data_IF_457048477898
#
_entry.id   IF_457048477898
#
_cell.length_a   1.000
_cell.length_b   1.000
_cell.length_c   1.000
_cell.angle_alpha   90.00
_cell.angle_beta   90.00
_cell.angle_gamma   90.00
#
_symmetry.space_group_name_H-M   'P 1'
#
loop_
_entity.id
_entity.type
_entity.pdbx_description
1 polymer ?
#
# COMPACT_ATOMS: atom_id res chain seq x y z
N UNK A 1 20.52 -34.44 59.39
CA UNK A 1 21.05 -33.80 58.65
C UNK A 1 20.27 -32.85 57.50
N UNK A 2 20.25 -31.44 58.24
CA UNK A 2 18.98 -30.49 57.62
C UNK A 2 19.97 -29.47 56.53
N UNK A 3 19.57 -29.43 55.09
CA UNK A 3 20.11 -28.50 54.46
C UNK A 3 18.90 -27.35 54.13
N UNK A 4 18.95 -26.45 54.71
CA UNK A 4 18.03 -25.62 54.54
C UNK A 4 18.59 -24.63 53.01
N UNK A 5 17.39 -24.57 52.21
CA UNK A 5 17.92 -23.93 50.77
C UNK A 5 17.22 -22.24 50.79
N UNK A 6 18.32 -21.21 51.01
CA UNK A 6 18.41 -20.45 51.25
C UNK A 6 17.13 -19.75 49.87
N UNK A 7 16.17 -18.98 50.10
CA UNK A 7 15.55 -18.19 49.41
C UNK A 7 16.02 -16.42 48.95
N UNK A 8 16.78 -16.56 48.13
CA UNK A 8 17.90 -15.26 47.77
C UNK A 8 16.33 -14.44 47.10
N UNK A 9 15.37 -13.71 48.26
CA UNK A 9 14.50 -12.83 47.56
C UNK A 9 15.08 -11.64 46.65
N UNK A 10 14.73 -11.52 45.29
CA UNK A 10 14.46 -10.55 44.25
C UNK A 10 13.31 -9.86 44.29
N UNK A 11 13.41 -8.44 45.08
CA UNK A 11 12.52 -7.67 45.35
C UNK A 11 11.76 -7.75 43.33
N UNK A 12 10.96 -7.24 42.92
CA UNK A 12 9.87 -7.19 41.89
C UNK A 12 10.58 -5.65 41.53
N UNK A 13 10.41 -4.85 40.53
CA UNK A 13 10.78 -3.10 40.98
C UNK A 13 9.12 -3.03 40.10
N UNK A 14 8.56 -2.01 40.72
CA UNK A 14 7.56 -1.55 39.84
C UNK A 14 7.27 -0.93 38.95
N UNK A 15 7.25 -1.30 38.22
CA UNK A 15 7.39 -0.91 36.46
C UNK A 15 6.15 0.26 35.68
N UNK A 16 5.48 0.75 37.01
CA UNK A 16 5.01 2.17 36.35
C UNK A 16 5.60 2.57 35.73
N UNK A 17 6.98 2.46 34.99
CA UNK A 17 6.77 3.07 33.86
C UNK A 17 7.25 2.86 32.40
N UNK A 18 6.58 2.92 31.56
CA UNK A 18 6.31 3.11 29.94
C UNK A 18 7.79 2.37 29.50
N UNK A 19 7.89 0.81 28.95
CA UNK A 19 8.65 0.73 28.07
C UNK A 19 8.10 0.43 26.57
N UNK A 20 8.31 0.07 25.27
CA UNK A 20 7.81 0.19 24.35
C UNK A 20 8.35 -1.42 24.04
N UNK A 21 7.41 -2.20 23.99
CA UNK A 21 7.96 -3.89 23.51
C UNK A 21 7.88 -3.67 22.49
N UNK A 22 9.24 -4.11 21.16
CA UNK A 22 9.43 -4.58 20.22
C UNK A 22 9.57 -5.52 19.86
N UNK A 23 8.18 -6.33 19.50
CA UNK A 23 8.23 -7.65 18.77
C UNK A 23 8.96 -7.76 17.39
N UNK A 24 10.03 -8.93 17.46
CA UNK A 24 10.54 -9.28 16.34
C UNK A 24 9.91 -10.44 15.81
N UNK A 25 10.26 -10.32 14.25
CA UNK A 25 9.67 -11.42 13.05
C UNK A 25 10.45 -13.16 13.79
N UNK A 26 9.32 -13.57 13.97
CA UNK A 26 9.78 -15.31 13.96
C UNK A 26 9.85 -15.94 13.02
N UNK A 27 11.37 -16.72 12.71
CA UNK A 27 11.36 -17.16 11.28
C UNK A 27 11.77 -19.37 11.66
N UNK A 28 10.98 -20.00 11.09
CA UNK A 28 10.39 -20.79 11.08
C UNK A 28 12.17 -21.86 10.75
N UNK A 29 12.59 -22.97 11.61
CA UNK A 29 13.73 -23.57 10.84
C UNK A 29 12.38 -25.09 11.08
N UNK A 30 13.25 -26.41 10.37
CA UNK A 30 12.68 -27.70 10.18
C UNK A 30 12.44 -28.74 11.61
N UNK A 31 12.85 -28.09 12.69
CA UNK A 31 13.05 -28.40 13.87
C UNK A 31 12.18 -27.79 14.97
N UNK A 32 11.27 -26.53 14.49
CA UNK A 32 11.00 -25.81 15.78
C UNK A 32 11.67 -25.48 17.02
N UNK A 33 12.74 -24.79 16.31
CA UNK A 33 13.54 -24.22 17.28
C UNK A 33 13.58 -22.78 16.85
N UNK A 34 12.69 -21.22 18.06
CA UNK A 34 13.21 -20.36 17.31
C UNK A 34 14.95 -19.61 17.87
N UNK A 35 15.36 -19.23 16.69
CA UNK A 35 16.55 -18.34 17.41
C UNK A 35 16.42 -16.84 17.54
N UNK A 36 16.47 -16.32 18.55
CA UNK A 36 16.78 -14.60 18.29
C UNK A 36 17.91 -14.06 16.94
N UNK A 37 17.95 -13.49 16.32
CA UNK A 37 18.29 -13.00 15.86
C UNK A 37 18.02 -11.29 15.91
N UNK A 38 19.41 -10.71 16.35
CA UNK A 38 19.76 -9.29 16.99
C UNK A 38 19.73 -8.52 15.95
N UNK A 39 18.70 -7.15 15.44
CA UNK A 39 18.99 -6.56 14.46
C UNK A 39 20.18 -5.51 14.19
N UNK A 40 21.30 -5.66 13.76
CA UNK A 40 22.33 -4.86 13.55
C UNK A 40 21.90 -3.13 13.12
N UNK A 41 21.89 -2.47 14.33
CA UNK A 41 21.66 -0.83 14.09
C UNK A 41 22.57 -0.29 13.18
N UNK A 42 22.27 -0.30 11.79
CA UNK A 42 23.07 1.12 10.85
C UNK A 42 22.85 2.49 11.24
N UNK A 43 23.50 3.03 11.73
CA UNK A 43 23.02 4.88 11.73
C UNK A 43 23.85 5.59 10.72
N UNK A 44 22.85 5.79 9.33
CA UNK A 44 23.10 6.28 8.37
C UNK A 44 23.21 7.50 8.60
N UNK A 45 24.51 8.26 8.51
CA UNK A 45 24.40 10.05 8.70
C UNK A 45 23.59 10.72 7.78
N UNK A 46 22.72 11.35 7.98
CA UNK A 46 22.18 12.57 7.54
C UNK A 46 22.86 13.38 7.11
N UNK A 47 23.48 13.14 5.42
CA UNK A 47 24.35 14.10 4.85
C UNK A 47 23.00 15.01 4.05
N UNK A 48 22.99 16.38 4.79
CA UNK A 48 22.55 17.48 4.06
C UNK A 48 23.01 18.19 2.80
N UNK A 49 21.72 17.89 1.41
CA UNK A 49 22.30 18.38 0.65
C UNK A 49 21.80 19.62 0.18
N UNK A 50 22.44 21.13 0.50
CA UNK A 50 22.04 22.40 0.55
C UNK A 50 21.75 22.67 -1.50
N UNK A 51 20.41 22.87 -1.70
CA UNK A 51 20.43 23.19 -3.31
C UNK A 51 21.11 23.85 -4.08
N UNK A 52 21.56 23.72 -5.09
CA UNK A 52 22.48 24.21 -6.09
C UNK A 52 21.26 23.99 -7.40
N UNK A 53 20.33 24.95 -7.40
CA UNK A 53 19.57 24.95 -8.48
C UNK A 53 19.25 26.45 -9.02
N UNK A 54 20.24 26.51 -10.11
CA UNK A 54 20.74 28.26 -11.04
C UNK A 54 21.65 27.77 -12.27
N UNK A 55 21.01 27.79 -13.11
CA UNK A 55 21.34 28.01 -14.21
C UNK A 55 20.46 27.63 -15.34
N UNK A 56 20.60 28.45 -16.60
CA UNK A 56 19.23 28.36 -17.55
C UNK A 56 17.77 28.93 -17.45
N UNK A 57 18.07 29.83 -17.39
CA UNK A 57 16.58 30.65 -18.12
C UNK A 57 17.08 32.19 -18.79
N UNK A 58 17.52 32.34 -19.65
CA UNK A 58 17.26 33.24 -20.82
C UNK A 58 18.40 32.90 -22.02
N UNK A 59 17.89 32.83 -23.22
CA UNK A 59 18.28 33.50 -24.54
C UNK A 59 17.38 32.38 -25.39
N UNK A 60 16.70 33.12 -26.09
CA UNK A 60 16.27 33.29 -27.57
C UNK A 60 15.33 33.55 -27.78
N UNK A 61 14.78 34.83 -27.72
CA UNK A 61 14.07 35.63 -28.61
C UNK A 61 14.83 36.55 -29.58
N UNK A 62 14.72 36.11 -31.03
CA UNK A 62 14.60 37.02 -32.87
C UNK A 62 14.64 36.07 -33.79
N UNK A 63 13.81 35.93 -34.63
CA UNK A 63 14.34 36.21 -35.85
C UNK A 63 12.28 36.15 -36.76
N UNK A 64 11.48 37.00 -36.75
CA UNK A 64 10.46 36.71 -37.43
C UNK A 64 11.48 37.69 -39.02
N UNK A 65 10.96 36.48 -40.19
CA UNK A 65 10.46 37.52 -41.73
C UNK A 65 9.99 35.80 -42.52
N UNK A 66 9.30 35.59 -42.84
CA UNK A 66 8.07 36.76 -43.53
C UNK A 66 8.63 36.27 -45.05
N UNK A 67 7.73 35.62 -46.02
CA UNK A 67 7.29 34.68 -47.27
C UNK A 67 5.76 33.77 -46.90
N UNK A 68 4.77 34.90 -47.43
CA UNK A 68 4.10 33.79 -48.07
C UNK A 68 4.26 33.42 -49.11
N UNK A 69 3.75 32.39 -49.53
CA UNK A 69 2.33 32.75 -50.97
C UNK A 69 1.67 31.36 -50.89
N UNK A 70 0.57 31.72 -51.79
CA UNK A 70 -0.86 30.46 -51.65
C UNK A 70 -0.78 29.39 -52.15
N UNK A 71 -1.48 28.36 -51.76
CA UNK A 71 -1.98 27.33 -52.84
C UNK A 71 -3.24 27.06 -52.48
N UNK A 72 -4.67 27.34 -52.73
CA UNK A 72 -5.90 26.53 -52.53
C UNK A 72 -6.35 24.96 -53.09
N UNK A 73 -7.13 24.60 -52.39
CA UNK A 73 -8.05 22.93 -52.71
C UNK A 73 -7.26 22.18 -52.08
N UNK A 74 -8.06 21.26 -50.91
CA UNK A 74 -9.09 20.62 -51.62
C UNK A 74 -9.38 19.90 -50.25
N UNK A 75 -11.01 20.43 -49.88
CA UNK A 75 -11.48 19.09 -48.59
C UNK A 75 -12.10 17.87 -49.71
N UNK A 76 -11.28 17.14 -48.90
CA UNK A 76 -11.90 15.26 -49.58
C UNK A 76 -12.57 15.14 -48.30
N UNK A 77 -14.37 15.65 -48.04
CA UNK A 77 -15.04 14.42 -47.44
C UNK A 77 -15.01 13.22 -47.41
N UNK A 78 -13.84 12.91 -46.84
CA UNK A 78 -14.04 11.45 -46.58
C UNK A 78 -15.42 10.88 -45.49
N UNK A 79 -16.23 9.73 -45.49
CA UNK A 79 -17.62 9.61 -45.26
C UNK A 79 -16.88 9.65 -43.36
N UNK A 80 -17.68 10.02 -42.53
CA UNK A 80 -17.21 10.05 -40.85
C UNK A 80 -17.42 8.91 -40.36
N UNK A 81 -17.07 7.85 -40.31
CA UNK A 81 -16.95 6.99 -39.18
C UNK A 81 -17.35 6.93 -37.91
N UNK A 82 -18.58 7.01 -37.60
CA UNK A 82 -19.61 7.42 -36.26
C UNK A 82 -18.16 7.47 -35.05
N UNK A 83 -18.21 8.37 -33.86
CA UNK A 83 -17.56 7.91 -32.95
C UNK A 83 -17.62 6.98 -31.99
N UNK A 84 -16.84 6.02 -32.09
CA UNK A 84 -17.19 4.86 -30.87
C UNK A 84 -17.21 5.97 -29.73
N UNK A 85 -18.23 5.99 -28.62
CA UNK A 85 -18.42 6.34 -27.17
C UNK A 85 -17.39 5.62 -26.67
N UNK A 86 -16.55 6.76 -26.15
CA UNK A 86 -15.12 6.68 -25.27
C UNK A 86 -15.88 7.10 -24.43
N UNK A 87 -16.61 6.81 -23.27
CA UNK A 87 -17.05 6.80 -21.71
C UNK A 87 -16.39 6.14 -20.85
N UNK A 88 -15.33 5.64 -20.46
CA UNK A 88 -14.81 5.41 -18.96
C UNK A 88 -15.62 5.96 -17.87
N UNK A 89 -17.03 4.87 -18.54
CA UNK A 89 -17.88 4.80 -17.38
C UNK A 89 -17.77 2.76 -16.80
N UNK A 90 -16.57 2.96 -16.01
CA UNK A 90 -16.69 1.86 -14.82
C UNK A 90 -17.78 1.89 -14.40
N UNK A 91 -18.37 1.07 -15.11
CA UNK A 91 -20.13 0.77 -14.79
C UNK A 91 -19.93 -0.25 -13.57
N UNK A 92 -20.50 0.81 -12.66
CA UNK A 92 -20.31 -0.12 -10.80
C UNK A 92 -22.08 -1.25 -11.02
N UNK A 93 -21.26 -2.08 -11.91
CA UNK A 93 -22.20 -3.34 -11.67
C UNK A 93 -22.15 -3.70 -9.83
N UNK A 94 -23.26 -3.28 -9.67
CA UNK A 94 -23.47 -3.21 -8.32
C UNK A 94 -23.96 -5.01 -8.11
N UNK A 95 -23.26 -5.86 -7.28
CA UNK A 95 -23.41 -6.92 -7.33
C UNK A 95 -24.80 -7.26 -6.36
N UNK A 96 -25.56 -8.48 -7.03
CA UNK A 96 -26.94 -8.32 -6.30
C UNK A 96 -26.43 -8.53 -4.96
N UNK A 97 -25.88 -8.77 -4.24
CA UNK A 97 -25.15 -9.58 -2.65
C UNK A 97 -24.76 -8.03 -1.95
N UNK A 98 -24.79 -6.80 -2.40
CA UNK A 98 -24.53 -6.15 -1.91
C UNK A 98 -22.80 -5.70 -1.35
N UNK A 99 -22.29 -6.23 -1.94
CA UNK A 99 -20.93 -6.45 -2.39
C UNK A 99 -20.15 -5.15 -3.45
N UNK A 100 -19.39 -4.76 -2.85
CA UNK A 100 -18.73 -3.60 -3.54
C UNK A 100 -17.37 -4.10 -4.84
N UNK A 101 -17.36 -4.35 -5.70
CA UNK A 101 -16.43 -4.72 -6.59
C UNK A 101 -16.13 -3.63 -7.67
N UNK A 102 -14.36 -3.87 -7.34
CA UNK A 102 -13.50 -2.73 -8.32
C UNK A 102 -12.59 -3.30 -9.12
N UNK A 103 -12.21 -2.91 -10.29
CA UNK A 103 -10.91 -3.36 -11.07
C UNK A 103 -9.92 -2.32 -11.24
N UNK A 104 -8.84 -2.73 -11.21
CA UNK A 104 -7.48 -2.32 -11.31
C UNK A 104 -7.00 -2.54 -12.72
N UNK A 105 -6.60 -1.20 -13.06
CA UNK A 105 -5.78 -1.83 -14.41
C UNK A 105 -3.99 -1.83 -14.47
N UNK A 106 -3.53 -2.30 -15.10
CA UNK A 106 -2.06 -3.00 -15.39
C UNK A 106 -1.55 -1.88 -15.37
N UNK A 107 -1.82 -0.43 -14.44
CA UNK A 107 -0.70 0.29 -14.22
C UNK A 107 -0.66 0.75 -12.55
N UNK A 108 0.22 1.97 -12.31
CA UNK A 108 0.85 1.65 -10.65
C UNK A 108 -0.60 2.95 -10.38
N UNK A 109 -1.20 3.14 -11.11
CA UNK A 109 -2.23 4.51 -10.57
C UNK A 109 -3.03 4.04 -9.29
N UNK A 110 -3.57 5.33 -8.42
CA UNK A 110 -4.12 4.48 -7.20
C UNK A 110 -5.73 4.85 -7.59
N UNK A 111 -6.84 4.11 -7.62
CA UNK A 111 -8.56 4.60 -7.22
C UNK A 111 -8.72 4.51 -5.50
N UNK A 112 -8.83 5.63 -5.59
CA UNK A 112 -9.28 5.94 -4.19
C UNK A 112 -10.78 5.13 -3.60
N UNK A 113 -10.95 4.67 -3.16
CA UNK A 113 -12.31 4.13 -2.82
C UNK A 113 -13.36 4.54 -1.62
N UNK A 114 -12.93 5.46 -0.69
CA UNK A 114 -13.75 6.09 0.79
C UNK A 114 -15.58 6.29 -0.07
N UNK A 115 -15.55 6.85 -0.92
CA UNK A 115 -16.82 6.59 -1.18
C UNK A 115 -18.08 5.48 -1.30
N UNK A 116 -17.10 4.78 -1.80
CA UNK A 116 -17.70 3.69 -2.87
C UNK A 116 -17.59 1.95 -1.44
N UNK A 117 -16.45 2.31 -0.24
CA UNK A 117 -16.22 1.02 0.47
C UNK A 117 -17.26 1.89 2.49
N UNK A 118 -17.42 3.23 1.78
CA UNK A 118 -18.76 3.93 2.93
C UNK A 118 -17.69 3.75 4.11
N UNK A 119 -17.84 4.37 5.17
CA UNK A 119 -17.37 4.97 6.57
C UNK A 119 -17.11 4.03 7.30
N UNK A 120 -17.40 2.69 7.58
CA UNK A 120 -17.41 1.65 8.53
C UNK A 120 -15.77 1.55 8.47
N UNK A 121 -15.27 1.19 7.54
CA UNK A 121 -13.76 0.71 7.59
C UNK A 121 -12.59 2.11 8.28
N UNK A 122 -13.25 3.01 8.52
CA UNK A 122 -12.87 4.48 9.12
C UNK A 122 -12.93 4.39 10.68
N UNK A 123 -14.33 4.11 10.95
CA UNK A 123 -14.65 4.03 11.98
C UNK A 123 -14.10 3.04 12.89
N UNK A 124 -13.97 1.87 12.40
CA UNK A 124 -13.42 0.63 12.94
C UNK A 124 -11.60 0.37 13.01
N UNK A 125 -12.04 1.18 12.14
CA UNK A 125 -9.58 1.12 11.62
C UNK A 125 -9.47 -0.28 11.07
N UNK A 126 -10.39 -0.23 10.18
CA UNK A 126 -10.27 -1.62 9.70
C UNK A 126 -10.76 -1.87 8.36
N UNK A 127 -10.21 -2.84 7.46
CA UNK A 127 -10.83 -3.27 6.29
C UNK A 127 -10.51 -4.65 5.55
N UNK A 128 -11.67 -5.42 5.62
CA UNK A 128 -11.09 -7.11 5.38
C UNK A 128 -11.69 -6.38 3.48
N UNK A 129 -10.83 -7.55 2.35
CA UNK A 129 -11.23 -7.72 1.01
C UNK A 129 -11.10 -8.86 0.57
N UNK A 130 -11.21 -8.65 -0.51
CA UNK A 130 -10.67 -9.91 -1.50
C UNK A 130 -9.98 -9.63 -3.04
N UNK A 131 -9.39 -9.85 -3.51
CA UNK A 131 -8.28 -9.66 -4.66
C UNK A 131 -8.28 -10.70 -5.92
N UNK A 132 -8.54 -10.63 -6.47
CA UNK A 132 -7.87 -11.79 -7.74
C UNK A 132 -7.00 -10.93 -8.30
N UNK A 133 -5.83 -11.49 -8.55
CA UNK A 133 -4.50 -10.68 -9.48
C UNK A 133 -3.09 -11.66 -9.43
N UNK A 134 -2.37 -11.54 -10.35
CA UNK A 134 -1.57 -13.03 -10.23
C UNK A 134 -0.11 -12.24 -9.05
N UNK A 135 0.04 -10.45 -9.10
CA UNK A 135 1.33 -10.37 -8.69
C UNK A 135 0.86 -8.74 -7.99
N UNK A 136 1.70 -8.11 -7.29
CA UNK A 136 1.95 -6.52 -7.42
C UNK A 136 0.41 -5.74 -6.72
N UNK A 137 -0.29 -6.57 -6.18
CA UNK A 137 -1.24 -5.77 -5.46
C UNK A 137 -0.77 -4.74 -4.15
N UNK A 138 -1.59 -3.89 -4.46
CA UNK A 138 -1.08 -2.27 -3.95
C UNK A 138 -2.27 -1.85 -3.24
N UNK A 139 -2.46 -1.09 -1.48
CA UNK A 139 -3.16 -0.56 -1.02
C UNK A 139 -2.20 0.28 -0.36
N UNK A 140 -2.98 1.54 -0.34
CA UNK A 140 -2.66 2.83 0.69
C UNK A 140 -3.29 3.02 1.28
N UNK A 141 -3.21 3.59 2.85
CA UNK A 141 -3.56 3.86 3.97
C UNK A 141 -3.24 5.51 3.30
N UNK A 142 -4.35 6.56 3.48
CA UNK A 142 -3.88 7.84 3.59
C UNK A 142 -4.66 9.01 4.24
N UNK A 143 -3.93 9.97 4.90
CA UNK A 143 -5.18 11.20 5.60
C UNK A 143 -5.19 11.70 4.16
N UNK A 144 -4.80 12.18 3.18
CA UNK A 144 -5.51 12.34 2.50
C UNK A 144 -6.58 12.04 1.50
N UNK A 145 -7.30 12.83 0.69
CA UNK A 145 -8.21 12.40 -0.54
C UNK A 145 -7.58 11.58 -1.96
N UNK A 146 -6.33 12.29 -2.28
CA UNK A 146 -5.47 11.75 -3.24
C UNK A 146 -4.19 10.56 -2.49
N UNK A 147 -3.36 10.34 -3.24
CA UNK A 147 -1.94 9.55 -2.61
C UNK A 147 -0.70 10.29 -3.12
N UNK A 148 -1.32 11.86 -2.61
CA UNK A 148 -0.41 13.23 -2.77
C UNK A 148 0.29 13.15 -1.55
N UNK A 149 0.68 12.86 -0.45
CA UNK A 149 1.05 12.90 0.80
C UNK A 149 1.17 11.66 2.22
N UNK A 150 1.30 11.91 2.94
CA UNK A 150 1.57 10.96 4.07
C UNK A 150 0.45 10.22 3.67
N UNK A 151 1.31 8.57 3.97
CA UNK A 151 0.28 7.76 3.60
C UNK A 151 1.26 6.45 4.23
N UNK A 152 0.69 5.35 3.75
CA UNK A 152 1.62 4.23 4.35
C UNK A 152 0.78 2.99 3.11
N UNK A 153 1.87 2.68 2.35
CA UNK A 153 1.34 1.62 1.03
C UNK A 153 1.46 -0.07 1.86
N UNK A 154 1.03 -0.78 1.58
CA UNK A 154 0.54 -1.98 2.16
C UNK A 154 1.06 -3.10 0.13
N UNK A 155 2.33 -3.11 0.01
CA UNK A 155 2.35 -3.86 -1.43
C UNK A 155 2.04 -5.51 -1.06
N UNK A 156 1.16 -6.38 -1.69
CA UNK A 156 1.10 -7.68 -1.39
C UNK A 156 1.75 -8.51 -3.12
N UNK A 157 2.35 -9.42 -3.00
CA UNK A 157 2.96 -10.36 -3.96
C UNK A 157 3.99 -9.37 -5.10
N UNK A 158 4.96 -8.77 -4.41
CA UNK A 158 5.90 -8.42 -5.23
C UNK A 158 6.35 -9.43 -5.71
N UNK A 159 7.94 -9.25 -7.18
CA UNK A 159 8.17 -10.02 -7.46
C UNK A 159 7.92 -10.99 -8.15
N UNK A 160 7.14 -11.39 -8.77
CA UNK A 160 5.77 -12.11 -9.02
C UNK A 160 5.42 -12.76 -8.15
N UNK A 161 4.93 -12.44 -7.10
CA UNK A 161 4.04 -13.25 -6.18
C UNK A 161 4.61 -13.58 -5.01
N UNK A 162 6.28 -13.36 -4.79
CA UNK A 162 6.75 -14.08 -3.47
C UNK A 162 7.11 -13.36 -2.59
N UNK A 163 7.28 -11.88 -2.46
CA UNK A 163 7.35 -10.50 -1.48
C UNK A 163 5.97 -9.99 -1.20
N UNK A 164 5.96 -9.65 0.36
CA UNK A 164 4.74 -8.47 0.26
C UNK A 164 6.00 -7.30 1.35
N UNK A 165 5.62 -6.50 1.28
CA UNK A 165 6.25 -5.17 2.08
C UNK A 165 5.22 -4.00 3.01
N UNK A 166 5.37 -3.27 3.57
CA UNK A 166 4.62 -2.34 4.06
C UNK A 166 6.27 -1.37 4.01
N UNK A 167 5.03 0.09 3.43
CA UNK A 167 6.43 1.32 3.15
C UNK A 167 5.87 2.23 3.57
N UNK A 168 6.41 3.56 3.97
CA UNK A 168 6.05 4.99 4.71
C UNK A 168 5.86 5.93 3.42
N UNK A 169 5.60 5.27 2.27
CA UNK A 169 5.54 6.43 1.16
C UNK A 169 5.38 5.02 -0.09
N UNK A 170 4.85 5.73 -1.43
CA UNK A 170 4.46 4.60 -2.67
C UNK A 170 5.76 4.78 -2.82
N UNK A 171 6.07 2.96 -3.02
CA UNK A 171 7.42 2.71 -4.05
C UNK A 171 8.37 2.56 -3.14
N UNK A 172 8.46 3.51 -1.78
CA UNK A 172 9.57 3.77 -0.78
C UNK A 172 10.03 2.17 -0.40
N UNK A 173 11.00 2.67 0.18
CA UNK A 173 12.07 1.43 0.92
C UNK A 173 10.79 0.75 2.18
N UNK A 174 11.24 -0.47 1.58
CA UNK A 174 10.62 -1.56 2.22
C UNK A 174 10.82 -1.56 3.91
N UNK A 175 10.12 -1.52 4.79
CA UNK A 175 9.80 -1.34 6.66
C UNK A 175 9.89 -2.75 6.93
N UNK A 176 8.95 -3.08 6.30
CA UNK A 176 8.11 -4.99 6.91
C UNK A 176 8.63 -5.54 5.44
N UNK A 177 8.99 -6.77 5.46
CA UNK A 177 9.34 -7.29 4.53
C UNK A 177 8.47 -8.60 4.99
N UNK A 178 7.40 -9.67 4.24
CA UNK A 178 7.21 -11.09 4.49
C UNK A 178 7.33 -11.64 3.00
N UNK A 179 7.77 -12.97 2.91
CA UNK A 179 8.28 -13.87 1.75
C UNK A 179 7.54 -15.21 1.77
N UNK A 180 6.11 -15.05 1.04
CA UNK A 180 5.36 -16.20 0.49
C UNK A 180 4.66 -15.68 -0.96
N UNK A 181 3.86 -16.74 -1.34
CA UNK A 181 2.87 -16.06 -2.53
C UNK A 181 1.38 -16.10 -1.78
N UNK A 182 0.56 -15.28 -2.02
CA UNK A 182 -0.64 -15.01 -1.37
C UNK A 182 -1.35 -15.04 -2.55
N UNK A 183 -1.01 -14.23 -3.26
CA UNK A 183 -2.10 -13.95 -4.56
C UNK A 183 -2.32 -15.26 -5.67
N UNK A 184 -3.45 -14.97 -6.33
CA UNK A 184 -4.19 -15.93 -7.48
C UNK A 184 -4.41 -15.45 -8.51
N UNK A 185 -4.17 -15.96 -9.77
CA UNK A 185 -4.35 -15.14 -10.69
C UNK A 185 -6.03 -15.01 -11.07
N UNK A 186 -6.45 -16.73 -10.78
CA UNK A 186 -7.79 -17.31 -11.05
C UNK A 186 -8.87 -17.32 -9.60
N UNK A 187 -8.88 -17.28 -8.51
CA UNK A 187 -9.46 -16.97 -7.46
C UNK A 187 -9.27 -15.85 -6.98
N UNK A 188 -10.31 -15.40 -6.00
CA UNK A 188 -10.16 -14.48 -4.81
C UNK A 188 -9.41 -14.87 -3.38
N UNK A 189 -8.49 -14.24 -3.32
CA UNK A 189 -7.63 -14.25 -1.83
C UNK A 189 -8.04 -13.46 -1.21
N UNK A 190 -8.52 -13.63 0.25
CA UNK A 190 -8.90 -12.71 0.72
C UNK A 190 -8.02 -12.30 2.24
N UNK A 191 -8.08 -11.15 2.43
CA UNK A 191 -7.28 -10.05 3.35
C UNK A 191 -7.82 -9.23 3.73
N UNK A 192 -7.22 -8.96 5.02
CA UNK A 192 -7.23 -7.48 6.34
C UNK A 192 -6.46 -6.71 6.36
N UNK A 193 -6.52 -5.92 6.67
CA UNK A 193 -5.61 -4.71 7.55
C UNK A 193 -6.51 -3.80 8.09
N UNK A 194 -5.57 -3.78 9.31
CA UNK A 194 -6.17 -2.99 10.77
C UNK A 194 -4.85 -1.69 10.93
N UNK A 195 -5.02 -0.52 11.18
CA UNK A 195 -4.40 0.78 12.15
C UNK A 195 -4.89 1.60 12.84
N UNK A 196 -5.01 0.13 13.76
CA UNK A 196 -4.96 0.77 15.23
C UNK A 196 -3.91 1.41 16.30
N UNK A 197 -4.20 2.06 16.97
CA UNK A 197 -3.23 2.41 18.12
C UNK A 197 -1.86 2.23 17.80
N UNK A 198 -1.82 3.20 16.45
CA UNK A 198 -0.43 3.21 16.10
C UNK A 198 0.11 2.23 15.09
N UNK A 199 -0.60 0.81 15.16
CA UNK A 199 -0.11 -0.22 14.19
C UNK A 199 -0.94 -0.93 13.18
N UNK A 200 -0.11 -0.83 12.48
CA UNK A 200 -0.74 -1.56 10.88
C UNK A 200 -0.12 -3.04 11.00
N UNK A 201 -1.40 -3.64 10.47
CA UNK A 201 -1.34 -5.30 10.49
C UNK A 201 -2.06 -5.41 9.37
N UNK A 202 -1.62 -6.79 8.26
CA UNK A 202 -2.11 -7.35 7.75
C UNK A 202 -2.05 -8.81 7.90
N UNK A 203 -3.28 -9.33 7.13
CA UNK A 203 -3.93 -10.77 7.60
C UNK A 203 -4.25 -11.04 6.43
N UNK A 204 -4.32 -12.58 6.40
CA UNK A 204 -5.33 -13.07 5.22
C UNK A 204 -6.80 -13.52 6.25
N UNK A 205 -7.70 -13.60 5.19
CA UNK A 205 -8.78 -13.89 5.80
C UNK A 205 -9.63 -12.69 6.26
N UNK A 206 -11.40 -12.94 6.23
CA UNK A 206 -12.16 -11.81 6.41
C UNK A 206 -11.94 -10.74 8.02
N UNK A 207 -11.23 -11.65 9.23
CA UNK A 207 -11.60 -11.11 10.23
C UNK A 207 -10.45 -10.58 10.92
N UNK A 208 -10.04 -9.71 11.78
CA UNK A 208 -8.94 -9.24 12.49
C UNK A 208 -8.49 -10.77 13.01
N UNK A 209 -7.22 -10.25 12.92
CA UNK A 209 -5.88 -10.85 13.65
C UNK A 209 -5.88 -12.39 13.31
N UNK A 210 -7.02 -12.94 12.24
CA UNK A 210 -6.56 -14.00 11.66
C UNK A 210 -5.29 -14.13 10.37
N UNK A 211 -4.21 -15.05 10.90
CA UNK A 211 -3.25 -15.17 10.22
C UNK A 211 -2.64 -13.67 9.61
N UNK A 212 -2.20 -13.58 10.55
CA UNK A 212 -1.20 -12.02 10.75
C UNK A 212 0.17 -12.33 9.80
N UNK A 213 0.78 -11.27 8.90
CA UNK A 213 1.56 -12.25 8.38
C UNK A 213 3.10 -11.14 8.47
N UNK A 214 2.43 -9.28 8.23
CA UNK A 214 3.05 -8.27 8.28
C UNK A 214 2.74 -7.48 9.43
N UNK A 215 3.28 -6.96 10.16
CA UNK A 215 3.10 -5.79 11.31
C UNK A 215 3.80 -4.48 11.29
N UNK A 216 3.69 -3.13 11.37
CA UNK A 216 5.06 -2.25 11.41
C UNK A 216 3.93 -1.46 12.91
N UNK A 217 4.92 -0.82 13.25
CA UNK A 217 4.24 0.25 14.43
C UNK A 217 4.61 1.59 13.69
N UNK A 218 3.72 2.65 13.78
CA UNK A 218 3.71 3.84 13.02
C UNK A 218 3.84 5.11 13.86
N UNK A 219 4.94 5.72 14.09
CA UNK A 219 4.43 6.88 15.53
C UNK A 219 4.28 8.24 14.79
N UNK A 220 4.01 8.29 13.45
CA UNK A 220 3.86 9.86 12.76
C UNK A 220 2.06 10.12 13.19
N UNK A 221 1.51 9.11 13.74
CA UNK A 221 -0.06 9.43 14.28
C UNK A 221 -0.79 9.56 13.08
N UNK A 222 -0.77 8.99 11.27
CA UNK A 222 -1.33 9.43 10.65
C UNK A 222 -3.24 9.31 11.12
N UNK A 223 -3.83 10.38 10.64
CA UNK A 223 -5.35 9.93 10.34
C UNK A 223 -6.01 9.54 9.36
N UNK A 224 -6.11 8.42 9.10
CA UNK A 224 -5.97 7.90 7.96
C UNK A 224 -7.83 8.40 7.45
N UNK A 225 -8.17 8.31 6.45
CA UNK A 225 -9.37 9.09 6.03
C UNK A 225 -9.55 8.33 4.79
N UNK A 226 -8.75 7.80 3.66
CA UNK A 226 -9.34 7.28 2.15
C UNK A 226 -7.46 6.61 2.42
N UNK A 227 -8.64 5.23 1.56
CA UNK A 227 -7.77 3.80 1.02
C UNK A 227 -8.25 4.14 -0.47
N UNK A 228 -6.62 3.73 -0.75
CA UNK A 228 -6.31 3.66 -2.53
C UNK A 228 -5.76 2.42 -2.61
N UNK A 229 -6.45 1.65 -3.95
CA UNK A 229 -5.85 0.12 -4.21
C UNK A 229 -5.38 0.64 -5.62
N UNK A 230 -4.36 -0.15 -6.19
CA UNK A 230 -3.80 -0.41 -7.36
C UNK A 230 -3.35 -1.57 -7.77
N UNK A 231 -3.08 -2.12 -8.70
CA UNK A 231 -2.06 -2.55 -9.15
C UNK A 231 -0.63 -2.84 -9.54
N UNK A 232 0.34 -3.50 -10.38
CA UNK A 232 1.46 -3.10 -10.90
C UNK A 232 1.02 -2.86 -12.28
N UNK A 233 2.15 -2.99 -13.17
CA UNK A 233 2.84 -2.99 -14.31
C UNK A 233 2.58 -4.40 -14.70
N UNK A 234 1.69 -5.00 -15.90
CA UNK A 234 1.18 -5.85 -16.59
C UNK A 234 0.35 -7.34 -15.60
N UNK A 235 0.08 -6.30 -14.52
CA UNK A 235 -1.30 -7.01 -13.58
C UNK A 235 -2.37 -6.50 -13.84
N UNK A 236 -3.27 -6.82 -13.98
CA UNK A 236 -4.90 -6.62 -13.50
C UNK A 236 -5.32 -6.72 -12.09
N UNK A 237 -6.35 -6.10 -11.16
CA UNK A 237 -6.82 -6.76 -10.05
C UNK A 237 -8.28 -6.68 -9.77
N UNK A 238 -9.05 -7.58 -9.97
CA UNK A 238 -10.56 -7.74 -9.38
C UNK A 238 -10.68 -7.64 -8.16
N UNK A 239 -11.45 -6.54 -7.38
CA UNK A 239 -11.53 -6.47 -6.04
C UNK A 239 -13.04 -6.86 -5.48
N UNK A 240 -12.96 -7.12 -4.53
CA UNK A 240 -14.71 -7.37 -3.81
C UNK A 240 -14.31 -6.74 -1.81
N UNK A 241 -15.06 -5.62 -2.17
CA UNK A 241 -15.35 -5.17 -0.71
C UNK A 241 -16.87 -5.84 -0.33
N UNK A 242 -16.82 -6.28 1.26
CA UNK A 242 -17.91 -6.88 1.78
C UNK A 242 -18.49 -5.55 2.49
N UNK A 243 -19.61 -5.23 2.10
CA UNK A 243 -20.38 -4.36 2.78
C UNK A 243 -20.82 -4.81 4.26
N UNK A 244 -20.03 -4.57 5.66
CA UNK A 244 -20.13 -5.72 7.05
C UNK A 244 -21.59 -5.26 7.42
#
# INVERSE_FOLDING_TARGET
MEIQVKSNGYEVPDTRKSVPHIYSALNENSNGVYTYIEPKVIISSKRKWKKKLRLCVTLFLGLIIGIGLTIAGFQIFGPSSPPSPSINHYDNFESPSGNKTFTTPENYEFRMVRCEIGNIPFKQKFLSFSVKACSDVYLVLTSKYDDEGPLIEIAIGLNGNTRSAIRTEKRGTNIVTFTRSFLNCRRFTRFWVSWKNQIIQVGMGLKENNREFMMMMDDRKLNIVNIGISTGRGTTGDWLFVKP
#
